data_IF_238913657017
#
_entry.id   IF_238913657017
#
_cell.length_a   1.000
_cell.length_b   1.000
_cell.length_c   1.000
_cell.angle_alpha   90.00
_cell.angle_beta   90.00
_cell.angle_gamma   90.00
#
_symmetry.space_group_name_H-M   'P 1'
#
loop_
_entity.id
_entity.type
_entity.pdbx_description
1 polymer ?
#
# COMPACT_ATOMS: atom_id res chain seq x y z
N UNK A 1 2.57 -2.86 -6.08
CA UNK A 1 3.15 -1.71 -6.08
C UNK A 1 4.38 -1.76 -5.58
N UNK A 2 4.94 -2.33 -5.12
CA UNK A 2 6.50 -1.90 -4.59
C UNK A 2 7.37 -3.09 -5.61
N UNK A 3 6.67 -4.48 -6.27
CA UNK A 3 7.59 -4.82 -7.47
C UNK A 3 7.10 -4.22 -8.06
N UNK A 4 6.18 -3.72 -8.86
CA UNK A 4 6.53 -2.41 -10.20
C UNK A 4 7.35 -1.55 -10.05
N UNK A 5 7.25 -0.86 -8.37
CA UNK A 5 8.55 0.49 -8.85
C UNK A 5 9.95 -0.52 -8.75
N UNK A 6 10.34 -1.62 -8.49
CA UNK A 6 11.62 -2.10 -8.40
C UNK A 6 11.17 -3.15 -9.61
N UNK A 7 10.78 -3.66 -10.16
CA UNK A 7 10.88 -3.67 -11.96
C UNK A 7 10.88 -2.69 -12.92
N UNK A 8 10.63 -1.70 -12.43
CA UNK A 8 10.96 -0.14 -13.13
C UNK A 8 11.92 0.53 -13.21
N UNK A 9 12.64 -0.02 -12.18
CA UNK A 9 14.17 0.46 -11.63
C UNK A 9 14.47 1.42 -10.83
N UNK A 10 12.99 1.65 -9.92
CA UNK A 10 12.83 2.68 -8.42
C UNK A 10 13.92 2.11 -7.46
N UNK A 11 14.59 2.61 -6.84
CA UNK A 11 15.75 1.97 -5.79
C UNK A 11 14.18 1.46 -4.67
N UNK A 12 14.32 0.65 -4.27
CA UNK A 12 13.19 0.00 -3.37
C UNK A 12 14.13 -0.21 -2.09
N UNK A 13 13.80 0.71 -0.67
CA UNK A 13 14.46 0.22 0.59
C UNK A 13 13.68 -0.85 1.39
N UNK A 14 14.59 -1.74 1.31
CA UNK A 14 13.85 -3.14 2.16
C UNK A 14 14.60 -3.97 2.90
N UNK A 15 15.07 -4.16 4.27
CA UNK A 15 15.76 -5.32 4.62
C UNK A 15 15.66 -7.03 4.65
N UNK A 16 14.49 -7.19 3.72
CA UNK A 16 14.47 -8.93 3.18
C UNK A 16 14.23 -9.68 4.77
N UNK A 17 13.68 -9.19 5.66
CA UNK A 17 13.69 -9.80 7.41
C UNK A 17 12.55 -10.87 6.71
N UNK A 18 11.52 -10.39 6.19
CA UNK A 18 10.21 -10.84 6.25
C UNK A 18 10.04 -12.02 4.80
N UNK A 19 10.44 -12.98 4.80
CA UNK A 19 10.51 -13.75 3.44
C UNK A 19 8.72 -13.59 3.08
N UNK A 20 9.09 -14.38 1.48
CA UNK A 20 8.08 -14.64 0.85
C UNK A 20 7.44 -15.84 1.58
N UNK A 21 5.87 -16.17 2.18
CA UNK A 21 4.95 -16.91 2.43
C UNK A 21 3.85 -17.54 1.31
N UNK A 22 3.06 -18.12 2.01
CA UNK A 22 1.87 -18.39 0.90
C UNK A 22 0.41 -17.00 0.79
N UNK A 23 0.71 -16.28 1.49
CA UNK A 23 0.36 -15.14 1.54
C UNK A 23 1.07 -14.11 1.01
N UNK A 24 1.98 -14.10 0.74
CA UNK A 24 2.65 -12.97 0.09
C UNK A 24 3.87 -14.14 -0.51
N UNK A 25 3.69 -14.52 -1.78
CA UNK A 25 4.57 -15.57 -2.56
C UNK A 25 6.00 -14.80 -3.33
N UNK A 26 5.63 -13.76 -3.28
CA UNK A 26 6.83 -12.75 -3.65
C UNK A 26 7.66 -11.69 -3.13
N UNK A 27 7.45 -11.65 -1.63
CA UNK A 27 7.90 -11.01 -0.68
C UNK A 27 7.33 -9.72 -0.48
N UNK A 28 7.84 -9.51 1.35
CA UNK A 28 6.91 -8.01 1.38
C UNK A 28 7.35 -7.06 1.21
N UNK A 29 8.86 -6.66 0.56
CA UNK A 29 9.72 -5.43 0.62
C UNK A 29 8.99 -4.84 1.76
N UNK A 30 9.14 -5.07 2.93
CA UNK A 30 9.05 -4.25 4.41
C UNK A 30 10.96 -4.05 4.73
N UNK A 31 10.49 -2.78 5.01
CA UNK A 31 11.79 -1.78 5.68
C UNK A 31 11.17 -2.03 7.72
N UNK A 32 11.91 -2.57 8.15
CA UNK A 32 11.43 -2.82 9.78
C UNK A 32 11.38 -1.47 10.53
N UNK A 33 12.70 -0.78 10.49
CA UNK A 33 13.17 0.75 10.85
C UNK A 33 11.74 1.49 10.77
N UNK A 34 11.42 1.28 9.72
CA UNK A 34 10.30 2.99 9.57
C UNK A 34 8.96 2.37 10.59
N UNK A 35 9.15 1.50 11.78
CA UNK A 35 8.14 1.38 13.14
C UNK A 35 8.65 2.37 13.84
N UNK A 36 9.70 2.68 13.63
CA UNK A 36 10.47 3.84 14.67
C UNK A 36 10.32 4.53 14.42
N UNK A 37 9.42 5.40 13.14
CA UNK A 37 9.27 6.57 12.84
C UNK A 37 9.10 7.69 13.45
N UNK A 38 7.83 7.01 14.58
CA UNK A 38 7.35 8.09 15.57
C UNK A 38 8.04 8.94 16.63
N UNK A 39 9.25 7.71 17.20
CA UNK A 39 10.28 7.89 17.97
C UNK A 39 11.51 8.13 17.26
N UNK A 40 11.70 8.12 16.50
CA UNK A 40 13.28 8.33 15.23
C UNK A 40 12.93 8.85 13.92
N UNK A 41 12.12 10.23 13.77
CA UNK A 41 11.82 10.88 12.73
C UNK A 41 12.81 10.99 11.56
N UNK A 42 14.27 10.95 12.13
CA UNK A 42 15.50 11.12 11.00
C UNK A 42 15.52 9.75 10.47
N UNK A 43 14.89 8.96 10.55
CA UNK A 43 14.92 7.39 10.32
C UNK A 43 15.25 8.02 8.51
N UNK A 44 13.91 8.58 8.46
CA UNK A 44 13.34 8.67 6.97
C UNK A 44 14.22 9.05 6.34
N UNK A 45 15.79 10.31 6.70
CA UNK A 45 16.64 10.18 5.69
C UNK A 45 17.24 9.16 4.82
N UNK A 46 17.26 7.77 5.49
CA UNK A 46 17.53 6.65 5.12
C UNK A 46 16.94 6.44 3.63
N UNK A 47 15.58 6.78 3.55
CA UNK A 47 14.91 6.85 2.39
C UNK A 47 15.04 7.31 1.02
N UNK A 48 15.65 8.64 1.68
CA UNK A 48 15.61 9.63 0.09
C UNK A 48 16.17 8.46 -0.87
N UNK A 49 15.41 9.18 -2.14
CA UNK A 49 15.73 8.44 -3.40
C UNK A 49 15.53 7.32 -3.25
N UNK A 50 14.54 6.68 -2.78
CA UNK A 50 14.10 5.08 -2.63
C UNK A 50 12.81 5.01 -2.28
N UNK A 51 12.16 4.25 -2.83
CA UNK A 51 10.54 3.62 -2.56
C UNK A 51 10.33 3.21 -0.98
N UNK A 52 9.51 3.49 -0.38
CA UNK A 52 9.43 2.88 1.40
C UNK A 52 8.04 2.32 1.27
N UNK A 53 7.91 1.13 1.61
CA UNK A 53 6.56 0.43 2.27
C UNK A 53 6.12 1.02 3.56
N UNK A 54 5.14 1.87 3.33
CA UNK A 54 4.38 2.56 5.08
C UNK A 54 3.05 2.03 5.11
N UNK A 55 2.70 1.73 5.95
CA UNK A 55 1.51 1.81 6.69
C UNK A 55 0.40 3.29 6.75
N UNK A 56 -0.41 3.38 6.76
CA UNK A 56 -1.05 4.59 6.90
C UNK A 56 -0.84 5.35 8.09
N UNK A 57 -1.04 4.22 9.33
CA UNK A 57 -1.05 5.35 10.70
C UNK A 57 0.36 5.71 10.71
N UNK A 58 1.53 5.52 10.03
CA UNK A 58 2.72 6.00 10.49
C UNK A 58 2.93 7.61 9.37
N UNK A 59 2.24 7.79 8.68
CA UNK A 59 1.93 9.05 8.17
C UNK A 59 2.38 10.21 8.37
N UNK A 60 1.48 9.99 9.55
CA UNK A 60 1.34 11.93 10.95
C UNK A 60 2.67 11.86 11.12
N UNK A 61 3.80 10.78 11.63
CA UNK A 61 5.39 10.54 11.90
C UNK A 61 6.45 11.19 11.14
N UNK A 62 5.81 11.64 9.46
CA UNK A 62 6.71 12.25 8.70
C UNK A 62 7.29 13.58 8.84
N UNK A 63 8.47 13.84 9.28
CA UNK A 63 9.28 15.14 9.15
C UNK A 63 8.31 16.41 8.42
N UNK A 64 8.28 17.12 8.81
CA UNK A 64 7.37 18.60 7.72
C UNK A 64 8.49 19.22 6.67
N UNK A 65 9.99 18.92 7.15
CA UNK A 65 10.87 19.28 6.73
C UNK A 65 11.31 18.84 5.41
N UNK A 66 10.42 17.92 4.75
CA UNK A 66 11.05 16.70 3.75
C UNK A 66 9.80 16.90 2.82
N UNK A 67 10.19 16.71 1.27
CA UNK A 67 9.56 16.47 0.35
C UNK A 67 8.92 14.95 0.42
N UNK A 68 8.11 15.22 -0.05
CA UNK A 68 7.60 13.32 -0.44
C UNK A 68 6.40 13.11 -1.42
N UNK A 69 6.61 12.18 -2.31
CA UNK A 69 5.38 11.54 -3.22
C UNK A 69 5.04 10.64 -2.51
N UNK A 70 4.00 10.74 -2.39
CA UNK A 70 3.24 9.33 -1.50
C UNK A 70 2.06 8.62 -2.64
N UNK A 71 2.46 7.56 -3.14
CA UNK A 71 1.48 6.75 -4.00
C UNK A 71 0.75 5.90 -2.98
N UNK A 72 -0.66 6.55 -2.82
CA UNK A 72 -1.90 6.20 -2.26
C UNK A 72 -2.61 5.24 -2.66
N UNK A 73 -2.33 4.04 -2.06
CA UNK A 73 -2.97 2.67 -2.41
C UNK A 73 -4.60 2.51 -2.04
N UNK A 74 -5.61 2.37 -2.99
CA UNK A 74 -7.13 2.48 -2.06
C UNK A 74 -7.60 1.48 -2.56
N UNK A 75 -8.39 0.47 -1.37
CA UNK A 75 -9.03 -0.77 -1.26
C UNK A 75 -10.08 -0.63 -1.02
N UNK A 76 -11.37 -1.50 -1.35
CA UNK A 76 -12.93 -1.49 -0.19
C UNK A 76 -12.17 -2.01 0.39
N UNK A 77 -12.96 -1.51 1.78
CA UNK A 77 -12.18 -1.94 3.39
C UNK A 77 -12.51 -3.03 3.81
N UNK A 78 -14.06 -3.58 3.57
CA UNK A 78 -14.48 -5.06 3.38
C UNK A 78 -13.35 -5.68 2.76
N UNK A 79 -12.61 -5.55 1.96
CA UNK A 79 -11.42 -6.58 0.90
C UNK A 79 -10.58 -6.77 1.97
N UNK A 80 -10.24 -5.19 2.38
CA UNK A 80 -8.77 -5.65 3.32
C UNK A 80 -9.03 -6.12 4.81
N UNK A 81 -10.59 -6.15 5.09
CA UNK A 81 -10.98 -6.75 6.43
C UNK A 81 -10.41 -8.29 5.97
N UNK A 82 -11.43 -8.96 4.74
CA UNK A 82 -11.61 -10.46 5.02
C UNK A 82 -10.15 -10.68 4.24
N UNK A 83 -9.11 -10.03 3.91
CA UNK A 83 -7.49 -10.23 3.79
C UNK A 83 -6.87 -10.27 5.13
N UNK A 84 -7.38 -9.21 6.08
CA UNK A 84 -6.97 -9.87 7.52
C UNK A 84 -6.87 -10.49 7.94
N UNK A 85 -8.37 -10.78 8.24
CA UNK A 85 -8.92 -12.17 8.82
C UNK A 85 -8.75 -13.48 8.31
N UNK A 86 -8.54 -13.73 6.95
CA UNK A 86 -7.90 -14.82 6.74
C UNK A 86 -6.30 -15.30 6.47
N UNK A 87 -5.92 -13.85 6.79
CA UNK A 87 -4.39 -14.21 7.21
C UNK A 87 -4.53 -14.78 8.89
N UNK A 88 -5.01 -14.00 9.91
CA UNK A 88 -4.82 -14.18 11.04
C UNK A 88 -5.11 -15.81 11.13
N UNK A 89 -6.05 -16.44 10.73
CA UNK A 89 -6.70 -17.51 10.61
C UNK A 89 -6.09 -18.47 10.48
N UNK A 90 -5.23 -18.36 9.27
CA UNK A 90 -3.88 -19.06 8.58
C UNK A 90 -2.59 -19.19 9.54
N UNK A 91 -2.67 -18.08 10.48
CA UNK A 91 -1.32 -17.95 11.33
C UNK A 91 -2.03 -18.62 12.92
N UNK A 92 -3.01 -19.00 13.05
CA UNK A 92 -3.67 -19.77 13.86
C UNK A 92 -3.86 -18.60 14.90
N UNK A 93 -3.63 -17.41 14.81
CA UNK A 93 -4.00 -16.20 15.94
C UNK A 93 -5.28 -15.88 15.57
N UNK A 94 -6.20 -16.61 16.68
CA UNK A 94 -7.58 -15.02 17.11
C UNK A 94 -6.94 -14.05 17.45
N UNK A 95 -7.54 -13.20 16.70
CA UNK A 95 -7.34 -11.81 16.92
C UNK A 95 -8.32 -11.54 18.11
N UNK A 96 -8.46 -10.67 18.79
CA UNK A 96 -9.29 -9.94 19.99
C UNK A 96 -11.17 -10.50 18.69
N UNK A 97 -11.98 -10.84 19.27
CA UNK A 97 -13.52 -10.74 18.76
C UNK A 97 -13.98 -9.37 18.42
N UNK A 98 -13.32 -8.47 17.92
CA UNK A 98 -14.09 -6.92 17.19
C UNK A 98 -15.04 -7.66 16.44
N UNK A 99 -16.61 -6.68 16.69
CA UNK A 99 -17.02 -6.83 16.06
C UNK A 99 -16.34 -6.12 14.46
N UNK A 100 -16.75 -6.81 13.26
CA UNK A 100 -16.39 -6.33 12.17
C UNK A 100 -17.01 -4.82 11.54
N UNK A 101 -18.19 -4.72 12.35
CA UNK A 101 -18.62 -3.34 11.92
C UNK A 101 -17.80 -2.24 12.66
N UNK A 102 -17.48 -2.41 14.15
CA UNK A 102 -16.42 -1.75 14.90
C UNK A 102 -14.97 -1.50 14.65
N UNK A 103 -14.72 -2.34 13.71
CA UNK A 103 -13.42 -2.85 12.85
C UNK A 103 -13.66 -1.21 12.22
N UNK A 104 -14.94 -1.68 11.15
CA UNK A 104 -14.77 -0.85 9.83
C UNK A 104 -14.89 0.50 10.25
N UNK A 105 -15.66 1.16 11.33
CA UNK A 105 -16.18 2.28 12.00
C UNK A 105 -14.67 2.84 11.93
N UNK A 106 -13.62 2.21 12.77
CA UNK A 106 -11.95 2.50 13.31
C UNK A 106 -11.43 2.68 12.09
N UNK A 107 -11.85 1.94 10.70
CA UNK A 107 -10.83 2.08 9.85
C UNK A 107 -11.07 3.53 8.83
N UNK A 108 -12.67 4.01 8.84
CA UNK A 108 -13.12 4.60 8.31
C UNK A 108 -12.77 6.11 8.83
N UNK A 109 -12.36 5.70 10.46
CA UNK A 109 -12.23 7.26 11.07
C UNK A 109 -10.81 7.48 10.48
N UNK A 110 -9.85 6.65 10.73
CA UNK A 110 -8.33 6.53 10.51
C UNK A 110 -8.18 7.55 9.07
N UNK A 111 -9.21 6.37 8.50
CA UNK A 111 -9.11 7.33 7.11
C UNK A 111 -9.14 8.49 6.33
N UNK A 112 -10.30 9.15 7.46
CA UNK A 112 -10.34 10.58 7.66
C UNK A 112 -9.22 11.27 8.39
N UNK A 113 -8.80 11.27 9.07
CA UNK A 113 -7.36 11.45 9.24
C UNK A 113 -6.34 11.38 8.86
N UNK A 114 -6.57 10.42 7.72
CA UNK A 114 -5.25 10.67 7.45
C UNK A 114 -5.60 11.53 6.07
N UNK A 115 -6.77 11.77 5.47
CA UNK A 115 -7.14 12.50 4.32
C UNK A 115 -7.24 13.78 4.87
N UNK A 116 -7.48 14.40 6.21
CA UNK A 116 -6.81 15.44 6.43
C UNK A 116 -5.34 15.89 6.85
N UNK A 117 -4.70 14.49 7.18
CA UNK A 117 -3.09 15.43 7.60
C UNK A 117 -2.96 15.17 5.73
N UNK A 118 -2.79 15.08 4.88
CA UNK A 118 -2.32 14.78 3.84
C UNK A 118 -2.94 16.05 3.22
N UNK A 119 -4.56 16.31 3.57
CA UNK A 119 -4.44 18.34 2.91
C UNK A 119 -3.87 19.26 3.69
N UNK A 120 -3.09 18.79 4.66
CA UNK A 120 -2.45 20.05 5.57
C UNK A 120 -0.54 19.69 5.23
N UNK A 121 -0.44 18.82 4.38
CA UNK A 121 1.20 19.01 4.07
C UNK A 121 0.94 19.62 2.66
N UNK A 122 1.56 20.61 2.68
CA UNK A 122 2.01 20.90 1.48
C UNK A 122 3.28 20.54 0.30
N UNK A 123 3.90 19.91 1.42
CA UNK A 123 5.11 19.37 1.13
C UNK A 123 4.99 17.94 0.85
N UNK A 124 3.78 17.31 0.69
CA UNK A 124 3.34 15.93 0.02
C UNK A 124 2.50 16.33 -1.24
N UNK A 125 3.30 15.36 -2.17
CA UNK A 125 2.47 15.25 -3.54
C UNK A 125 2.07 13.93 -3.42
N UNK A 126 0.51 13.92 -3.93
CA UNK A 126 0.14 12.28 -3.30
C UNK A 126 -0.74 12.04 -4.90
N UNK A 127 -0.20 10.47 -5.32
CA UNK A 127 -1.35 9.91 -6.14
C UNK A 127 -1.83 8.80 -5.34
N UNK A 128 -2.82 8.87 -5.68
CA UNK A 128 -4.48 8.12 -5.44
C UNK A 128 -3.95 6.98 -6.44
N UNK A 129 -4.44 5.52 -6.43
CA UNK A 129 -4.63 4.35 -6.60
C UNK A 129 -5.15 3.24 -6.31
N UNK A 130 -6.58 3.64 -6.94
CA UNK A 130 -7.23 2.05 -7.14
C UNK A 130 -6.45 0.99 -6.92
N UNK A 131 -7.02 -0.28 -6.45
CA UNK A 131 -6.08 -1.91 -6.53
C UNK A 131 -6.78 -2.04 -7.64
N UNK A 132 -8.27 -2.30 -7.93
CA UNK A 132 -8.89 -2.69 -8.86
C UNK A 132 -8.40 -2.39 -10.16
N UNK A 133 -8.00 -1.05 -10.47
CA UNK A 133 -7.60 -0.08 -11.54
C UNK A 133 -6.24 -0.80 -11.74
N UNK A 134 -5.51 -0.91 -10.94
CA UNK A 134 -3.85 -1.67 -11.47
C UNK A 134 -4.00 -2.86 -11.62
N UNK A 135 -4.87 -3.69 -11.45
CA UNK A 135 -4.74 -5.14 -11.69
C UNK A 135 -5.75 -5.00 -13.66
N UNK A 136 -6.60 -4.27 -13.48
CA UNK A 136 -7.26 -3.78 -14.77
C UNK A 136 -6.23 -3.08 -16.04
N UNK A 137 -5.45 -2.58 -15.56
CA UNK A 137 -4.47 -2.16 -16.57
C UNK A 137 -3.40 -1.21 -15.86
N UNK A 138 -2.04 -2.47 -15.65
CA UNK A 138 -1.43 -2.13 -15.12
C UNK A 138 -0.18 -1.49 -15.88
N UNK A 139 -0.66 -1.20 -17.25
CA UNK A 139 0.48 -0.56 -17.82
C UNK A 139 0.10 0.86 -17.50
N UNK A 140 -1.51 1.38 -17.77
CA UNK A 140 -1.31 2.61 -17.97
C UNK A 140 -1.00 2.87 -16.67
N UNK A 141 -1.48 2.53 -15.73
CA UNK A 141 -0.79 2.79 -13.75
C UNK A 141 0.44 2.92 -13.54
N UNK A 142 1.37 2.00 -14.48
CA UNK A 142 2.69 1.96 -14.77
C UNK A 142 3.07 3.74 -14.91
N UNK A 143 2.54 4.17 -16.00
CA UNK A 143 2.97 5.46 -16.78
C UNK A 143 2.30 6.36 -16.02
N UNK A 144 1.39 6.56 -15.04
CA UNK A 144 0.81 7.23 -14.08
C UNK A 144 1.92 7.67 -13.00
N UNK A 145 2.76 6.11 -12.71
CA UNK A 145 3.84 6.54 -11.46
C UNK A 145 5.14 6.89 -12.31
N UNK A 146 5.32 6.29 -13.53
CA UNK A 146 6.33 7.01 -14.02
C UNK A 146 6.45 8.76 -13.90
N UNK A 147 5.11 9.48 -14.72
CA UNK A 147 5.14 10.93 -14.58
C UNK A 147 4.76 11.45 -12.90
N UNK A 148 3.96 10.99 -12.37
CA UNK A 148 4.21 11.17 -10.65
C UNK A 148 5.45 11.22 -10.33
N UNK A 149 6.48 10.21 -10.72
CA UNK A 149 7.63 10.28 -9.77
C UNK A 149 8.35 10.88 -10.66
N UNK A 150 8.27 11.69 -11.65
CA UNK A 150 9.18 12.35 -12.76
C UNK A 150 10.39 11.44 -12.61
N UNK A 151 10.81 10.45 -12.91
CA UNK A 151 11.94 10.05 -13.40
C UNK A 151 11.71 8.94 -14.36
N UNK A 152 12.51 8.20 -15.13
CA UNK A 152 12.22 6.99 -16.49
C UNK A 152 12.38 6.33 -15.85
N UNK A 153 11.29 5.54 -15.94
CA UNK A 153 10.73 3.45 -15.61
C UNK A 153 10.70 3.09 -16.47
N UNK A 154 10.90 1.78 -16.24
CA UNK A 154 10.56 0.55 -17.26
C UNK A 154 9.16 0.00 -17.29
N UNK A 155 8.07 0.86 -17.95
CA UNK A 155 6.79 0.98 -17.27
C UNK A 155 6.16 -0.56 -18.14
N UNK A 156 7.15 -1.08 -19.06
CA UNK A 156 7.01 -2.45 -19.21
C UNK A 156 7.13 -3.56 -17.95
N UNK A 157 8.24 -3.49 -17.80
CA UNK A 157 8.49 -4.30 -16.85
C UNK A 157 7.59 -4.30 -15.25
N UNK A 158 7.34 -2.90 -15.10
CA UNK A 158 6.46 -2.11 -14.12
C UNK A 158 4.87 -3.15 -14.43
N UNK A 159 4.74 -3.15 -15.26
CA UNK A 159 3.42 -3.82 -16.00
C UNK A 159 2.98 -5.28 -15.93
N UNK A 160 4.63 -5.82 -16.30
CA UNK A 160 4.59 -7.49 -16.52
C UNK A 160 4.65 -8.13 -14.61
N UNK A 161 4.95 -7.10 -13.80
CA UNK A 161 4.96 -7.55 -12.26
C UNK A 161 3.46 -7.41 -11.86
N UNK A 162 2.10 -7.05 -12.56
CA UNK A 162 0.55 -7.38 -11.73
C UNK A 162 0.58 -8.75 -12.69
N UNK A 163 0.22 -9.35 -10.78
CA UNK A 163 -0.95 -11.02 -11.42
C UNK A 163 -2.11 -11.08 -11.07
N UNK A 164 -2.71 -11.13 -11.64
CA UNK A 164 -3.98 -10.81 -11.48
C UNK A 164 -4.82 -11.85 -10.58
N UNK A 165 -4.47 -13.24 -11.02
CA UNK A 165 -4.53 -14.48 -10.39
C UNK A 165 -3.95 -14.50 -8.70
N UNK A 166 -3.22 -13.77 -8.22
CA UNK A 166 -2.99 -13.66 -7.15
C UNK A 166 -3.99 -12.81 -5.58
N UNK A 167 -5.25 -11.80 -6.94
CA UNK A 167 -6.08 -11.56 -6.46
C UNK A 167 -7.08 -12.22 -5.86
N UNK A 168 -6.71 -12.81 -4.72
CA UNK A 168 -8.00 -13.99 -3.98
C UNK A 168 -9.44 -13.63 -3.38
N UNK A 169 -9.37 -12.32 -2.58
CA UNK A 169 -10.48 -11.85 -2.03
C UNK A 169 -11.43 -10.93 -2.77
N UNK A 170 -12.17 -11.21 -3.55
CA UNK A 170 -13.28 -10.11 -4.80
C UNK A 170 -14.09 -10.08 -3.41
N UNK A 171 -15.02 -8.61 -3.91
CA UNK A 171 -16.49 -8.94 -3.35
C UNK A 171 -17.12 -9.15 -4.25
N UNK A 172 -18.30 -10.58 -3.75
CA UNK A 172 -18.64 -10.78 -5.36
C UNK A 172 -19.36 -9.69 -5.83
N UNK A 173 -18.99 -9.73 -7.20
CA UNK A 173 -20.25 -8.51 -8.05
C UNK A 173 -21.52 -8.80 -7.91
N UNK A 174 -22.43 -7.74 -7.18
CA UNK A 174 -23.63 -8.10 -7.40
C UNK A 174 -24.11 -7.74 -8.28
N UNK A 175 -24.05 -9.00 -9.19
CA UNK A 175 -25.05 -9.11 -10.57
C UNK A 175 -26.45 -8.94 -10.43
N UNK A 176 -27.46 -8.05 -10.81
CA UNK A 176 -28.75 -7.78 -10.52
C UNK A 176 -29.56 -9.14 -11.07
N UNK A 177 -30.42 -9.50 -10.05
CA UNK A 177 -30.95 -10.96 -10.81
C UNK A 177 -31.46 -10.59 -12.06
N UNK A 178 -31.34 -11.53 -12.94
CA UNK A 178 -32.22 -11.42 -14.19
C UNK A 178 -33.71 -11.50 -14.04
N UNK A 179 -34.42 -10.51 -14.83
CA UNK A 179 -35.58 -10.53 -14.57
C UNK A 179 -35.98 -11.27 -15.94
#
# INVERSE_FOLDING_TARGET
>A
MMQMLAAGGMPVLTDGERRADDDNPRGYYEWEPIKQLPKQPALIDQAEGHAVKCISQLLVALPANRSYRIIFMERPLREVLASQSEMLRRRGTTGPAMDDSALLKAFEAHLKQVELWLKSKPEASVLRLNYHEVLRDPLRTSQLLEEFLAMPLDTKAMAAEVVPTLYRQREAENTPPAH
#
